data_IF_419398102874
#
_entry.id   IF_419398102874
#
_cell.length_a   1.000
_cell.length_b   1.000
_cell.length_c   1.000
_cell.angle_alpha   90.00
_cell.angle_beta   90.00
_cell.angle_gamma   90.00
#
_symmetry.space_group_name_H-M   'P 1'
#
loop_
_entity.id
_entity.type
_entity.pdbx_description
1 polymer ?
#
# COMPACT_ATOMS: atom_id res chain seq x y z
N UNK A 1 51.15 -8.22 46.30
CA UNK A 1 51.22 -8.90 45.40
C UNK A 1 50.39 -9.66 44.74
N UNK A 2 50.51 -10.60 45.72
CA UNK A 2 49.98 -11.93 45.18
C UNK A 2 48.54 -11.99 45.13
N UNK A 3 47.07 -11.13 46.20
CA UNK A 3 46.20 -11.18 45.79
C UNK A 3 45.37 -10.22 44.74
N UNK A 4 46.46 -8.91 44.56
CA UNK A 4 46.25 -8.63 43.17
C UNK A 4 45.86 -9.45 42.31
N UNK A 5 47.28 -9.90 41.60
CA UNK A 5 47.29 -10.99 40.74
C UNK A 5 46.06 -12.14 40.47
N UNK A 6 45.64 -12.28 41.66
CA UNK A 6 44.39 -13.14 41.52
C UNK A 6 43.27 -12.94 41.18
N UNK A 7 43.04 -11.40 41.80
CA UNK A 7 42.15 -10.54 41.27
C UNK A 7 42.20 -10.50 39.82
N UNK A 8 43.12 -10.18 39.07
CA UNK A 8 43.46 -9.31 37.53
C UNK A 8 43.43 -10.68 36.95
N UNK A 9 43.37 -12.13 37.49
CA UNK A 9 43.48 -13.33 37.24
C UNK A 9 41.65 -13.31 36.90
N UNK A 10 41.34 -13.62 37.80
CA UNK A 10 40.07 -14.08 37.83
C UNK A 10 38.78 -12.70 37.02
N UNK A 11 39.39 -11.96 36.70
CA UNK A 11 38.42 -10.72 36.16
C UNK A 11 39.06 -11.42 34.66
N UNK A 12 40.38 -11.16 34.51
CA UNK A 12 40.64 -11.97 32.41
C UNK A 12 39.73 -13.45 32.64
N UNK A 13 39.85 -13.99 33.52
CA UNK A 13 39.06 -15.28 32.84
C UNK A 13 37.35 -15.02 32.89
N UNK A 14 36.76 -14.16 33.87
CA UNK A 14 35.55 -14.01 33.56
C UNK A 14 34.96 -13.30 32.28
N UNK A 15 36.12 -12.10 31.82
CA UNK A 15 35.84 -11.72 30.80
C UNK A 15 35.95 -12.43 29.51
N UNK A 16 36.51 -13.52 29.48
CA UNK A 16 37.44 -14.37 28.78
C UNK A 16 36.03 -15.33 28.26
N UNK A 17 35.38 -15.40 29.29
CA UNK A 17 34.48 -16.46 29.42
C UNK A 17 32.71 -15.73 29.10
N UNK A 18 32.64 -14.51 29.80
CA UNK A 18 32.03 -13.39 29.15
C UNK A 18 31.52 -13.39 27.53
N UNK A 19 33.05 -12.85 26.99
CA UNK A 19 33.51 -13.29 25.82
C UNK A 19 33.11 -14.02 24.72
N UNK A 20 33.09 -15.39 25.43
CA UNK A 20 32.52 -16.67 24.92
C UNK A 20 32.00 -17.10 24.93
N UNK A 21 30.94 -16.62 25.90
CA UNK A 21 29.37 -16.93 25.91
C UNK A 21 28.20 -16.10 25.24
N UNK A 22 28.63 -14.71 24.74
CA UNK A 22 27.97 -13.69 23.97
C UNK A 22 28.66 -13.63 22.61
N UNK A 23 29.52 -14.46 21.95
CA UNK A 23 30.05 -14.45 20.76
C UNK A 23 29.41 -16.31 20.80
N UNK A 24 28.69 -16.86 21.24
CA UNK A 24 28.48 -18.35 21.28
C UNK A 24 27.00 -17.79 20.17
N UNK A 25 26.96 -19.57 19.47
CA UNK A 25 25.99 -19.33 18.66
C UNK A 25 24.38 -19.51 19.16
N UNK A 26 24.46 -20.13 20.37
CA UNK A 26 22.92 -20.55 21.34
C UNK A 26 22.85 -18.84 21.80
N UNK A 27 23.48 -18.13 22.48
CA UNK A 27 23.54 -16.68 22.94
C UNK A 27 22.74 -15.78 21.57
N UNK A 28 23.44 -15.96 20.19
CA UNK A 28 22.92 -14.85 18.95
C UNK A 28 21.79 -15.53 19.16
N UNK A 29 21.20 -16.95 18.64
CA UNK A 29 19.68 -17.08 18.37
C UNK A 29 18.75 -16.69 19.52
N UNK A 30 19.36 -16.78 20.96
CA UNK A 30 18.53 -16.48 21.43
C UNK A 30 18.04 -15.04 21.86
N UNK A 31 19.15 -13.78 21.61
CA UNK A 31 19.07 -12.67 21.24
C UNK A 31 18.08 -12.46 20.57
N UNK A 32 18.34 -13.14 19.09
CA UNK A 32 17.83 -12.84 17.95
C UNK A 32 16.01 -13.38 17.94
N UNK A 33 16.17 -14.21 18.81
CA UNK A 33 14.69 -14.93 18.92
C UNK A 33 13.70 -13.68 18.84
N UNK A 34 12.51 -14.18 18.22
CA UNK A 34 11.16 -13.15 18.04
C UNK A 34 10.46 -13.22 19.31
N UNK A 35 10.06 -11.87 19.79
CA UNK A 35 8.82 -11.94 20.98
C UNK A 35 7.49 -11.94 20.08
N UNK A 36 7.97 -11.45 18.65
CA UNK A 36 6.03 -12.02 18.29
C UNK A 36 6.31 -12.71 16.84
N UNK A 37 5.17 -13.67 16.73
CA UNK A 37 5.72 -14.70 15.73
C UNK A 37 4.12 -14.46 15.21
N UNK A 38 3.87 -14.14 13.85
CA UNK A 38 2.49 -13.50 13.13
C UNK A 38 2.83 -15.00 11.47
N UNK A 39 1.70 -16.06 12.23
CA UNK A 39 1.91 -16.61 10.97
C UNK A 39 0.41 -17.00 9.99
N UNK A 40 0.52 -18.03 9.33
CA UNK A 40 -1.27 -17.75 8.28
C UNK A 40 -1.09 -18.93 8.83
N UNK A 41 -2.70 -19.68 9.42
CA UNK A 41 -3.55 -20.56 9.32
C UNK A 41 -3.11 -21.74 8.15
N UNK A 42 -2.97 -22.81 8.50
CA UNK A 42 -2.53 -23.98 7.65
C UNK A 42 -0.94 -23.86 7.10
N UNK A 43 0.32 -22.80 7.56
CA UNK A 43 1.33 -22.74 7.20
C UNK A 43 1.98 -23.17 7.95
N UNK A 44 3.34 -23.86 7.39
CA UNK A 44 4.74 -24.54 8.30
C UNK A 44 5.09 -23.72 8.75
N UNK A 45 5.96 -23.39 9.87
CA UNK A 45 7.50 -22.59 10.14
C UNK A 45 8.23 -23.98 11.24
N UNK A 46 9.37 -23.20 11.08
CA UNK A 46 10.47 -23.56 12.54
C UNK A 46 11.15 -22.36 13.46
N UNK A 47 10.74 -22.91 14.41
CA UNK A 47 11.84 -22.54 15.35
C UNK A 47 12.47 -23.21 15.96
N UNK A 48 13.91 -22.22 15.89
CA UNK A 48 15.35 -22.45 16.54
C UNK A 48 15.74 -21.77 17.41
N UNK A 49 16.31 -22.36 18.52
CA UNK A 49 16.96 -22.08 19.66
C UNK A 49 18.64 -22.60 20.15
N UNK A 50 18.56 -23.62 19.25
CA UNK A 50 20.22 -24.09 18.94
C UNK A 50 21.06 -24.62 20.42
N UNK A 51 20.48 -24.22 21.44
CA UNK A 51 20.82 -24.83 22.87
C UNK A 51 21.24 -26.35 23.34
N UNK A 52 22.18 -27.11 23.20
CA UNK A 52 22.13 -27.96 23.37
C UNK A 52 21.65 -28.93 24.48
N UNK A 53 20.90 -29.24 25.34
CA UNK A 53 19.91 -29.29 26.32
C UNK A 53 18.62 -29.27 25.90
N UNK A 54 17.99 -30.81 26.85
CA UNK A 54 16.60 -30.72 26.77
C UNK A 54 15.53 -29.88 27.08
N UNK A 55 14.58 -29.46 26.59
CA UNK A 55 13.58 -28.20 27.18
C UNK A 55 12.65 -28.83 27.20
N UNK A 56 11.84 -27.96 27.69
CA UNK A 56 10.35 -28.11 27.61
C UNK A 56 9.53 -26.62 27.27
N UNK A 57 8.70 -26.84 26.06
CA UNK A 57 7.57 -25.95 25.29
C UNK A 57 6.29 -25.97 25.82
N UNK A 58 5.84 -24.55 26.45
CA UNK A 58 4.73 -24.48 27.05
C UNK A 58 3.96 -24.16 25.78
N UNK A 59 2.57 -24.22 25.02
CA UNK A 59 1.70 -23.86 24.50
C UNK A 59 0.62 -23.42 25.22
N UNK A 60 0.21 -22.04 25.63
CA UNK A 60 -0.85 -21.78 25.95
C UNK A 60 -2.29 -21.66 25.48
N UNK A 61 -2.63 -22.65 23.80
CA UNK A 61 -3.28 -22.83 23.41
C UNK A 61 -3.24 -24.03 22.32
N UNK A 62 -3.55 -25.47 22.72
CA UNK A 62 -3.33 -25.87 21.95
C UNK A 62 -3.98 -26.14 20.81
N UNK A 63 -5.24 -26.05 20.94
CA UNK A 63 -6.29 -25.83 19.81
C UNK A 63 -5.72 -24.55 18.96
N UNK A 64 -4.75 -23.73 19.09
CA UNK A 64 -4.79 -22.81 17.85
C UNK A 64 -3.17 -23.25 17.13
N UNK A 65 -2.52 -24.09 17.62
CA UNK A 65 -1.40 -23.52 17.40
C UNK A 65 -0.42 -25.15 18.04
N UNK A 66 -0.14 -26.03 17.27
CA UNK A 66 0.61 -27.32 17.39
C UNK A 66 2.15 -26.83 17.12
N UNK A 67 2.91 -28.21 18.30
CA UNK A 67 4.28 -27.83 18.28
C UNK A 67 4.98 -29.47 17.94
N UNK A 68 5.46 -29.59 16.95
CA UNK A 68 6.10 -30.97 16.59
C UNK A 68 4.77 -31.91 16.40
N UNK A 69 3.82 -31.73 15.83
CA UNK A 69 2.94 -32.34 15.01
C UNK A 69 1.93 -32.84 16.54
N UNK A 70 2.09 -32.00 17.60
CA UNK A 70 1.45 -32.57 19.12
C UNK A 70 0.28 -31.45 19.25
N UNK A 71 -0.78 -31.86 19.45
CA UNK A 71 -1.86 -30.38 20.67
C UNK A 71 -1.60 -30.73 21.86
N UNK A 72 -0.73 -30.30 22.57
CA UNK A 72 -0.49 -30.41 24.12
C UNK A 72 0.21 -29.00 24.84
N UNK A 73 -0.16 -28.71 26.44
CA UNK A 73 0.15 -27.59 26.21
C UNK A 73 1.43 -27.68 26.92
N UNK A 74 2.18 -29.05 26.85
CA UNK A 74 3.53 -29.16 27.16
C UNK A 74 4.20 -30.44 25.82
N UNK A 75 5.50 -29.52 25.72
CA UNK A 75 5.88 -30.75 24.93
C UNK A 75 7.64 -30.55 25.16
N UNK A 76 7.93 -31.78 25.71
CA UNK A 76 9.47 -32.34 25.47
C UNK A 76 10.49 -31.93 24.10
N UNK A 77 10.92 -31.18 24.14
CA UNK A 77 11.68 -30.87 22.70
C UNK A 77 13.79 -30.74 22.92
N UNK A 78 13.72 -31.24 21.93
CA UNK A 78 15.64 -31.07 21.57
C UNK A 78 15.51 -29.41 21.43
N UNK A 79 16.39 -28.37 22.08
CA UNK A 79 16.31 -27.65 21.70
C UNK A 79 17.68 -27.22 20.99
N UNK A 80 18.71 -28.43 20.74
CA UNK A 80 19.21 -28.17 19.78
C UNK A 80 19.02 -28.20 18.47
N UNK A 81 17.86 -28.57 17.69
CA UNK A 81 16.93 -28.78 17.00
C UNK A 81 16.00 -27.93 16.29
N UNK A 82 15.69 -27.75 14.99
CA UNK A 82 14.76 -26.89 14.76
C UNK A 82 13.01 -27.66 15.87
N UNK A 83 12.15 -26.37 16.12
CA UNK A 83 10.83 -27.47 16.17
C UNK A 83 9.72 -27.02 14.88
N UNK A 84 9.30 -27.82 15.00
CA UNK A 84 8.23 -27.51 13.98
C UNK A 84 7.23 -26.76 15.02
N UNK A 85 6.23 -25.22 14.41
CA UNK A 85 5.35 -24.78 14.45
C UNK A 85 3.60 -24.60 13.77
N UNK A 86 2.98 -25.27 14.03
CA UNK A 86 1.90 -25.78 12.87
C UNK A 86 0.49 -24.85 13.28
N UNK A 87 0.19 -23.46 12.97
CA UNK A 87 -0.73 -22.85 13.09
C UNK A 87 -2.47 -23.81 12.57
N UNK A 88 -2.93 -23.85 13.41
CA UNK A 88 -4.68 -25.05 12.85
C UNK A 88 -5.33 -24.18 13.30
N UNK A 89 -5.51 -22.87 13.60
CA UNK A 89 -6.83 -21.85 13.79
C UNK A 89 -6.24 -20.75 14.34
N UNK A 90 -7.13 -19.52 13.78
CA UNK A 90 -6.67 -18.20 13.89
C UNK A 90 -6.95 -17.78 14.94
N UNK A 91 -6.08 -16.89 15.62
CA UNK A 91 -6.33 -16.77 17.02
C UNK A 91 -4.70 -16.33 17.95
N UNK A 92 -5.04 -16.32 19.04
CA UNK A 92 -3.94 -16.08 19.61
C UNK A 92 -2.96 -17.11 20.58
N UNK A 93 -2.08 -17.33 20.90
CA UNK A 93 -1.17 -18.26 21.53
C UNK A 93 0.32 -17.79 22.53
N UNK A 94 0.85 -18.15 23.04
CA UNK A 94 2.13 -17.76 23.62
C UNK A 94 2.91 -18.96 23.72
N UNK A 95 3.83 -19.17 23.30
CA UNK A 95 5.14 -20.45 23.29
C UNK A 95 6.15 -19.92 24.14
N UNK A 96 6.09 -20.54 25.23
CA UNK A 96 7.45 -20.56 26.12
C UNK A 96 8.15 -21.46 26.45
N UNK A 97 9.69 -21.35 26.18
CA UNK A 97 10.85 -22.08 26.13
C UNK A 97 11.14 -22.26 27.51
N UNK A 98 11.30 -23.34 28.08
CA UNK A 98 11.84 -23.82 29.31
C UNK A 98 13.45 -24.65 29.28
N UNK A 99 14.19 -24.19 30.20
CA UNK A 99 15.00 -25.60 30.68
C UNK A 99 14.81 -26.01 32.13
N UNK A 100 14.24 -26.99 32.46
CA UNK A 100 13.72 -26.99 33.84
C UNK A 100 12.84 -26.10 34.25
N UNK A 101 13.22 -25.03 35.54
CA UNK A 101 12.31 -24.08 35.98
C UNK A 101 12.68 -23.22 35.55
N UNK A 102 13.81 -22.89 34.85
CA UNK A 102 14.30 -21.26 34.30
C UNK A 102 13.58 -21.24 32.43
N UNK A 103 12.93 -19.98 32.96
CA UNK A 103 12.59 -19.68 31.62
C UNK A 103 13.60 -18.89 30.29
N UNK A 104 14.20 -19.95 29.38
CA UNK A 104 14.69 -19.34 28.50
C UNK A 104 14.35 -18.31 27.75
N UNK A 105 12.98 -18.38 26.97
CA UNK A 105 12.69 -17.31 26.18
C UNK A 105 11.33 -17.45 25.76
N UNK A 106 10.25 -16.69 25.52
CA UNK A 106 8.58 -16.43 25.55
C UNK A 106 8.52 -15.65 24.50
N UNK A 107 7.77 -16.13 23.16
CA UNK A 107 7.01 -15.38 21.96
C UNK A 107 4.95 -15.37 22.17
N UNK A 108 5.24 -14.70 21.92
CA UNK A 108 3.30 -14.17 21.14
C UNK A 108 3.25 -14.97 20.07
N UNK A 109 2.71 -15.99 19.89
CA UNK A 109 2.46 -16.48 18.41
C UNK A 109 0.79 -15.69 18.00
N UNK A 110 0.49 -15.00 17.15
CA UNK A 110 -0.74 -14.45 16.17
C UNK A 110 -0.44 -14.98 14.67
N UNK A 111 -1.70 -16.33 14.70
CA UNK A 111 -2.19 -16.58 13.54
C UNK A 111 -3.14 -16.17 13.06
N UNK A 112 -3.13 -15.94 11.50
CA UNK A 112 -3.99 -14.93 11.04
C UNK A 112 -4.72 -16.31 10.02
N UNK A 113 -5.98 -15.42 9.67
CA UNK A 113 -6.45 -16.34 8.63
C UNK A 113 -5.97 -16.72 7.18
N UNK A 114 -6.23 -17.90 6.74
CA UNK A 114 -5.90 -18.20 5.50
C UNK A 114 -6.24 -17.19 4.47
N UNK A 115 -5.71 -16.13 4.10
CA UNK A 115 -5.99 -14.76 3.07
C UNK A 115 -5.31 -15.46 1.72
N UNK A 116 -6.59 -15.87 0.84
CA UNK A 116 -6.15 -15.89 -0.65
C UNK A 116 -6.83 -15.20 -1.15
N UNK A 117 -5.99 -13.90 -2.31
CA UNK A 117 -6.52 -13.48 -3.30
C UNK A 117 -6.71 -13.67 -5.33
N UNK A 118 -6.72 -13.12 -5.76
CA UNK A 118 -6.98 -13.60 -6.99
C UNK A 118 -6.16 -12.49 -7.24
N UNK A 119 -4.49 -12.67 -7.62
CA UNK A 119 -3.50 -11.61 -8.46
C UNK A 119 -4.52 -10.97 -9.45
N UNK A 120 -4.00 -9.79 -9.78
CA UNK A 120 -4.35 -8.95 -10.90
C UNK A 120 -3.46 -8.95 -11.82
N UNK A 121 -2.69 -7.76 -12.08
CA UNK A 121 -1.82 -7.29 -13.46
C UNK A 121 -2.71 -6.98 -14.53
N UNK A 122 -4.06 -6.78 -14.59
CA UNK A 122 -4.79 -6.14 -15.88
C UNK A 122 -4.49 -4.22 -15.76
N UNK A 123 -4.74 -4.35 -16.75
CA UNK A 123 -4.23 -2.71 -17.04
C UNK A 123 -5.73 -2.25 -17.27
N UNK A 124 -5.71 -1.23 -15.69
CA UNK A 124 -7.20 -0.62 -15.60
C UNK A 124 -7.39 1.06 -16.45
N UNK A 125 -8.44 1.50 -16.60
CA UNK A 125 -8.38 2.55 -16.80
C UNK A 125 -9.20 3.29 -15.46
N UNK A 126 -8.62 4.42 -15.10
CA UNK A 126 -8.84 4.89 -13.59
C UNK A 126 -9.81 6.06 -14.05
N UNK A 127 -11.02 6.93 -13.47
CA UNK A 127 -11.65 7.84 -13.85
C UNK A 127 -12.18 8.40 -12.55
N UNK A 128 -11.49 9.20 -11.89
CA UNK A 128 -12.28 9.83 -10.39
C UNK A 128 -12.96 11.05 -10.72
N UNK A 129 -13.54 11.24 -10.11
CA UNK A 129 -14.31 12.45 -9.63
C UNK A 129 -13.42 13.06 -8.03
N UNK A 130 -13.76 14.59 -7.98
CA UNK A 130 -12.85 14.87 -7.00
C UNK A 130 -14.02 14.98 -6.23
N UNK A 131 -13.82 15.19 -4.69
CA UNK A 131 -15.24 15.67 -3.54
C UNK A 131 -15.18 17.35 -3.78
N UNK A 132 -14.41 18.08 -4.42
CA UNK A 132 -14.89 19.35 -4.62
C UNK A 132 -13.99 19.85 -5.58
N UNK A 133 -14.29 21.03 -6.49
CA UNK A 133 -13.28 21.65 -7.58
C UNK A 133 -11.99 22.06 -7.17
N UNK A 134 -10.64 21.83 -7.03
CA UNK A 134 -9.25 21.77 -7.26
C UNK A 134 -8.85 23.03 -8.13
N UNK A 135 -8.52 23.84 -6.86
CA UNK A 135 -7.44 25.59 -7.89
C UNK A 135 -6.46 24.37 -8.09
N UNK A 136 -6.16 25.10 -9.56
CA UNK A 136 -4.33 23.99 -9.91
C UNK A 136 -3.78 25.84 -10.35
N UNK A 137 -4.47 26.62 -10.76
CA UNK A 137 -3.94 28.04 -11.59
C UNK A 137 -4.86 29.27 -11.09
N UNK A 138 -3.92 30.56 -11.27
CA UNK A 138 -4.90 31.68 -11.70
C UNK A 138 -4.82 32.06 -13.06
N UNK A 139 -6.05 32.54 -13.46
CA UNK A 139 -6.01 33.11 -14.81
C UNK A 139 -6.21 34.71 -15.04
N UNK A 140 -5.85 35.34 -15.40
CA UNK A 140 -6.18 36.79 -15.67
C UNK A 140 -7.26 37.11 -16.42
N UNK A 141 -8.25 37.76 -16.05
CA UNK A 141 -9.59 38.51 -17.12
C UNK A 141 -9.38 39.52 -17.17
N UNK A 142 -9.76 39.92 -18.62
CA UNK A 142 -9.49 41.50 -19.00
C UNK A 142 -11.46 41.80 -19.07
N UNK A 143 -11.54 43.23 -18.41
CA UNK A 143 -12.37 43.55 -18.11
C UNK A 143 -12.65 44.95 -19.16
N UNK A 144 -11.53 45.00 -19.81
CA UNK A 144 -11.29 46.03 -20.91
C UNK A 144 -10.77 47.55 -20.14
N UNK A 145 -10.67 46.96 -18.61
CA UNK A 145 -9.37 48.47 -18.01
C UNK A 145 -8.86 47.92 -17.64
N UNK A 146 -8.24 46.99 -17.02
CA UNK A 146 -7.79 46.08 -16.16
C UNK A 146 -7.62 44.42 -16.31
N UNK A 147 -6.34 43.68 -16.17
CA UNK A 147 -6.11 42.53 -16.02
C UNK A 147 -5.97 42.02 -14.81
N UNK A 148 -6.59 41.22 -13.92
CA UNK A 148 -6.57 40.88 -13.14
C UNK A 148 -7.43 39.06 -12.77
N UNK A 149 -7.23 38.45 -11.58
CA UNK A 149 -7.73 37.01 -11.17
C UNK A 149 -8.43 37.68 -10.15
N UNK A 150 -10.17 37.74 -10.44
CA UNK A 150 -11.10 37.78 -9.41
C UNK A 150 -10.99 36.32 -7.92
N UNK A 151 -10.41 35.67 -8.40
CA UNK A 151 -10.18 34.42 -7.35
C UNK A 151 -9.07 34.77 -6.62
N UNK A 152 -7.71 35.31 -7.33
CA UNK A 152 -6.32 35.52 -6.36
C UNK A 152 -7.09 36.66 -5.65
N UNK A 153 -7.89 37.74 -6.49
CA UNK A 153 -8.15 39.08 -5.09
C UNK A 153 -9.08 38.25 -3.80
N UNK A 154 -9.57 37.60 -3.94
CA UNK A 154 -10.98 36.61 -2.97
C UNK A 154 -9.76 35.99 -2.36
N UNK A 155 -8.83 35.82 -2.42
CA UNK A 155 -7.71 35.30 -1.49
C UNK A 155 -7.73 33.51 -1.56
N UNK A 156 -7.83 33.08 -3.23
CA UNK A 156 -8.11 31.64 -3.32
C UNK A 156 -6.79 31.16 -3.56
N UNK A 157 -5.99 30.36 -3.53
CA UNK A 157 -5.00 29.72 -3.48
C UNK A 157 -4.67 28.63 -4.04
N UNK A 158 -3.08 28.32 -5.22
CA UNK A 158 -3.24 26.77 -5.67
C UNK A 158 -3.28 25.94 -4.85
N UNK A 159 -4.08 24.89 -4.86
CA UNK A 159 -4.35 23.93 -3.79
C UNK A 159 -5.45 23.56 -2.72
N UNK A 160 -5.93 25.30 -3.00
CA UNK A 160 -7.68 24.95 -2.12
C UNK A 160 -8.61 24.20 -3.02
N UNK A 161 -9.39 23.84 -2.64
CA UNK A 161 -10.72 23.06 -2.88
C UNK A 161 -11.75 23.65 -2.64
N UNK A 162 -12.69 24.00 -3.88
CA UNK A 162 -14.10 24.78 -3.56
C UNK A 162 -14.68 23.80 -3.26
N UNK A 163 -15.58 23.49 -2.31
CA UNK A 163 -16.60 22.28 -2.20
C UNK A 163 -18.28 23.08 -1.77
N UNK A 164 -18.08 24.30 -1.88
CA UNK A 164 -19.42 25.01 -2.07
C UNK A 164 -19.11 26.37 -3.02
N UNK A 165 -20.04 26.44 -3.53
CA UNK A 165 -20.11 28.32 -4.11
C UNK A 165 -22.11 28.35 -3.82
N UNK A 166 -22.67 29.92 -3.16
CA UNK A 166 -23.45 29.81 -2.25
C UNK A 166 -23.64 28.43 -1.49
N UNK A 167 -24.50 28.11 -1.37
CA UNK A 167 -25.44 26.92 -0.69
C UNK A 167 -25.73 25.91 -1.88
N UNK A 168 -24.95 25.85 -2.46
CA UNK A 168 -24.59 24.34 -3.56
C UNK A 168 -23.81 23.64 -3.05
N UNK A 169 -22.99 22.57 -2.77
CA UNK A 169 -22.50 21.88 -3.39
C UNK A 169 -22.09 21.41 -4.71
N UNK A 170 -20.37 21.91 -4.75
CA UNK A 170 -20.02 21.71 -6.35
C UNK A 170 -18.77 20.63 -6.49
N UNK A 171 -19.05 19.75 -7.44
CA UNK A 171 -18.03 18.58 -7.48
C UNK A 171 -18.07 18.64 -9.65
N UNK A 172 -18.81 19.31 -10.04
CA UNK A 172 -18.16 19.41 -11.60
C UNK A 172 -18.43 20.56 -12.08
N UNK A 173 -17.70 21.00 -13.27
CA UNK A 173 -16.90 22.44 -13.82
C UNK A 173 -18.04 22.92 -14.37
N UNK A 174 -19.00 22.53 -15.17
CA UNK A 174 -20.87 22.94 -15.76
C UNK A 174 -21.61 23.76 -14.43
N UNK A 175 -21.40 23.42 -13.53
CA UNK A 175 -22.00 23.79 -12.43
C UNK A 175 -21.39 24.81 -11.99
N UNK A 176 -20.57 24.80 -12.29
CA UNK A 176 -19.63 26.20 -11.80
C UNK A 176 -19.86 27.15 -13.19
N UNK A 177 -19.43 26.47 -13.99
CA UNK A 177 -19.40 27.45 -15.35
C UNK A 177 -21.27 28.29 -15.13
N UNK A 178 -21.83 28.14 -15.26
CA UNK A 178 -23.48 28.31 -15.56
C UNK A 178 -23.38 29.24 -13.92
N UNK A 179 -23.08 28.50 -13.15
CA UNK A 179 -23.35 29.37 -11.84
C UNK A 179 -22.67 31.31 -11.78
N UNK A 180 -21.32 30.68 -12.00
CA UNK A 180 -20.38 31.98 -11.76
C UNK A 180 -21.01 33.15 -13.12
N UNK A 181 -21.66 32.96 -14.58
CA UNK A 181 -21.74 33.13 -15.25
C UNK A 181 -23.44 33.91 -14.86
N UNK A 182 -24.43 33.03 -14.23
CA UNK A 182 -25.93 33.98 -14.27
C UNK A 182 -25.54 34.70 -12.83
N UNK A 183 -24.27 34.64 -11.76
CA UNK A 183 -24.17 35.85 -10.47
C UNK A 183 -23.39 36.67 -11.33
N UNK A 184 -22.74 36.51 -12.08
CA UNK A 184 -21.56 37.54 -12.57
C UNK A 184 -23.11 38.69 -13.28
N UNK A 185 -23.63 38.04 -14.71
CA UNK A 185 -24.78 38.88 -15.02
C UNK A 185 -25.76 39.29 -14.29
N UNK A 186 -25.25 39.15 -12.88
CA UNK A 186 -26.70 40.00 -11.82
C UNK A 186 -25.74 41.29 -11.23
N UNK A 187 -24.63 40.85 -11.56
CA UNK A 187 -23.46 41.81 -10.53
C UNK A 187 -23.37 41.80 -9.01
N UNK A 188 -23.81 40.02 -8.46
CA UNK A 188 -23.89 39.86 -7.25
C UNK A 188 -22.13 39.35 -7.46
N UNK A 189 -22.06 38.95 -5.94
CA UNK A 189 -20.50 38.14 -5.61
C UNK A 189 -21.36 36.37 -5.73
N UNK A 190 -20.12 36.20 -5.40
CA UNK A 190 -20.31 34.34 -4.74
C UNK A 190 -19.75 34.12 -3.94
N UNK A 191 -20.75 33.58 -2.19
CA UNK A 191 -19.86 32.81 -1.27
C UNK A 191 -19.49 31.84 -1.55
N UNK A 192 -18.16 31.12 -0.98
CA UNK A 192 -17.07 30.11 -1.27
C UNK A 192 -17.28 29.31 -0.28
N UNK A 193 -17.13 27.95 -0.02
CA UNK A 193 -16.48 27.27 1.03
C UNK A 193 -15.41 26.42 0.73
N UNK A 194 -14.12 26.97 1.09
CA UNK A 194 -12.96 26.68 0.29
C UNK A 194 -12.18 25.39 1.36
N UNK A 195 -11.91 24.19 1.30
CA UNK A 195 -10.81 23.39 2.01
C UNK A 195 -9.42 23.63 1.86
N UNK A 196 -8.60 24.28 2.35
CA UNK A 196 -6.86 24.70 2.64
C UNK A 196 -6.81 24.04 3.58
N UNK A 197 -6.05 23.35 2.99
CA UNK A 197 -4.93 21.85 4.35
C UNK A 197 -6.61 21.11 5.19
N UNK A 198 -6.06 21.46 6.18
CA UNK A 198 -7.30 20.94 7.26
C UNK A 198 -8.57 22.23 7.62
N UNK A 199 -8.26 23.08 7.19
CA UNK A 199 -9.28 24.15 7.63
C UNK A 199 -9.98 24.53 6.27
N UNK A 200 -11.24 24.95 6.87
CA UNK A 200 -12.29 25.27 5.90
C UNK A 200 -12.85 27.09 6.36
N UNK A 201 -12.50 27.39 4.85
CA UNK A 201 -12.48 28.89 4.95
C UNK A 201 -13.95 29.36 4.25
N UNK A 202 -14.29 30.73 4.16
CA UNK A 202 -15.49 31.48 3.94
C UNK A 202 -15.11 32.52 3.11
N UNK A 203 -15.18 32.30 1.69
CA UNK A 203 -14.35 33.29 0.72
C UNK A 203 -15.38 33.90 0.18
N UNK A 204 -15.23 35.18 -0.34
CA UNK A 204 -16.32 36.49 -0.98
C UNK A 204 -15.32 36.19 -2.81
N UNK A 205 -15.88 35.52 -3.53
CA UNK A 205 -15.77 36.12 -4.79
C UNK A 205 -16.60 36.91 -5.82
N UNK A 206 -16.12 37.83 -6.92
CA UNK A 206 -16.53 38.82 -7.55
C UNK A 206 -16.30 38.21 -8.86
N UNK A 207 -17.33 37.79 -9.86
CA UNK A 207 -17.28 37.30 -10.91
C UNK A 207 -16.66 38.57 -12.30
N UNK A 208 -15.57 38.28 -12.82
CA UNK A 208 -15.06 39.36 -13.82
C UNK A 208 -15.41 39.05 -15.16
N UNK A 209 -16.48 40.38 -16.18
CA UNK A 209 -16.55 39.73 -16.99
C UNK A 209 -15.29 40.07 -18.14
N UNK A 210 -15.23 39.19 -18.82
CA UNK A 210 -14.01 38.76 -19.74
C UNK A 210 -14.71 39.93 -21.36
N UNK A 211 -13.79 40.81 -21.92
CA UNK A 211 -14.09 41.37 -22.79
C UNK A 211 -13.87 40.54 -23.94
N UNK A 212 -13.52 39.22 -24.42
CA UNK A 212 -13.14 38.78 -25.54
C UNK A 212 -14.52 37.86 -26.06
N UNK A 213 -15.51 37.07 -24.88
CA UNK A 213 -16.19 36.38 -25.48
C UNK A 213 -17.73 37.11 -24.35
N UNK A 214 -17.78 38.20 -23.42
CA UNK A 214 -18.40 38.35 -22.69
C UNK A 214 -19.01 37.24 -21.45
N UNK A 215 -18.40 36.68 -21.55
CA UNK A 215 -18.89 35.71 -20.19
C UNK A 215 -17.99 35.84 -19.01
N UNK A 216 -18.47 35.81 -17.90
CA UNK A 216 -18.09 35.97 -16.83
C UNK A 216 -17.67 35.22 -15.72
N UNK A 217 -16.29 35.29 -15.36
CA UNK A 217 -15.16 34.09 -15.01
C UNK A 217 -14.44 34.61 -13.14
N UNK A 218 -14.58 33.30 -12.79
CA UNK A 218 -13.82 33.72 -11.97
C UNK A 218 -12.31 34.07 -11.62
N UNK A 219 -11.31 33.64 -12.87
CA UNK A 219 -9.92 33.60 -12.98
C UNK A 219 -9.24 32.71 -12.06
N UNK A 220 -9.65 31.70 -12.03
CA UNK A 220 -9.08 30.58 -11.57
C UNK A 220 -8.99 29.03 -13.00
N UNK A 221 -7.90 28.31 -12.72
CA UNK A 221 -8.09 27.26 -13.55
C UNK A 221 -8.06 25.92 -12.54
N UNK A 222 -9.33 25.11 -12.99
CA UNK A 222 -9.55 24.34 -11.81
C UNK A 222 -9.63 23.33 -12.49
N UNK A 223 -9.74 21.97 -11.31
CA UNK A 223 -9.45 20.58 -11.45
C UNK A 223 -11.09 20.06 -10.73
N UNK A 224 -11.40 18.86 -11.93
CA UNK A 224 -12.60 18.41 -10.92
C UNK A 224 -12.40 17.22 -11.41
N UNK A 225 -11.49 16.36 -11.84
CA UNK A 225 -11.23 15.21 -12.66
C UNK A 225 -10.18 15.00 -12.81
N UNK A 226 -9.72 13.21 -12.54
CA UNK A 226 -8.46 12.80 -13.01
C UNK A 226 -8.98 11.75 -13.42
N UNK A 227 -8.30 11.28 -14.44
CA UNK A 227 -8.01 9.91 -15.54
C UNK A 227 -6.37 9.29 -15.62
N UNK A 228 -6.44 8.21 -15.89
CA UNK A 228 -5.26 7.65 -15.57
C UNK A 228 -5.05 5.92 -15.96
N UNK A 229 -4.23 5.91 -16.21
CA UNK A 229 -4.03 3.91 -16.29
C UNK A 229 -3.27 3.56 -15.62
N UNK A 230 -3.63 2.31 -14.80
CA UNK A 230 -2.90 1.96 -13.71
C UNK A 230 -2.81 0.14 -14.00
N UNK A 231 -2.41 -0.81 -12.94
CA UNK A 231 -2.87 -1.95 -12.77
C UNK A 231 -3.07 -2.18 -11.79
N UNK A 232 -4.34 -3.40 -12.35
CA UNK A 232 -4.66 -3.90 -11.04
C UNK A 232 -4.31 -4.74 -10.06
N UNK A 233 -4.00 -4.81 -8.93
CA UNK A 233 -2.83 -5.50 -8.28
C UNK A 233 -3.57 -6.94 -7.66
N UNK A 234 -5.23 -7.09 -7.09
CA UNK A 234 -5.25 -8.15 -6.14
C UNK A 234 -6.75 -8.14 -6.41
N UNK A 235 -7.23 -9.01 -6.30
CA UNK A 235 -9.28 -8.97 -5.74
C UNK A 235 -9.28 -9.92 -4.89
N UNK A 236 -9.95 -9.86 -3.71
CA UNK A 236 -10.49 -10.70 -2.61
C UNK A 236 -12.20 -10.99 -3.18
N UNK A 237 -12.45 -12.27 -3.40
CA UNK A 237 -13.08 -13.17 -3.58
C UNK A 237 -14.10 -12.92 -2.40
N UNK A 238 -13.96 -12.85 -1.22
CA UNK A 238 -14.74 -12.54 -0.16
C UNK A 238 -15.46 -11.22 0.18
N UNK A 239 -14.89 -10.43 0.09
CA UNK A 239 -15.16 -9.10 0.61
C UNK A 239 -15.69 -8.23 -0.71
N UNK A 240 -15.13 -8.78 -1.79
CA UNK A 240 -15.04 -7.80 -3.63
C UNK A 240 -14.42 -6.69 -3.66
N UNK A 241 -13.27 -6.30 -2.51
CA UNK A 241 -12.55 -5.49 -2.02
C UNK A 241 -11.48 -6.08 -3.12
N UNK A 242 -10.62 -4.85 -3.67
CA UNK A 242 -9.74 -4.89 -4.37
C UNK A 242 -8.93 -3.22 -4.37
N UNK A 243 -7.55 -4.07 -4.71
CA UNK A 243 -6.48 -2.58 -4.96
C UNK A 243 -5.53 -2.74 -5.75
N UNK A 244 -5.05 -1.39 -6.27
CA UNK A 244 -4.28 -1.14 -7.58
C UNK A 244 -3.67 0.23 -7.34
N UNK A 245 -2.66 0.29 -8.49
CA UNK A 245 -1.54 1.47 -8.49
C UNK A 245 -0.25 1.46 -7.63
N UNK A 246 -0.62 0.66 -6.28
CA UNK A 246 0.48 1.02 -5.34
C UNK A 246 0.66 2.32 -4.83
N UNK A 247 0.34 3.39 -5.00
CA UNK A 247 0.41 4.71 -5.09
C UNK A 247 -0.57 5.37 -4.53
N UNK A 248 -0.60 7.09 -4.03
CA UNK A 248 -1.42 7.68 -4.43
C UNK A 248 -1.81 8.90 -5.92
N UNK A 249 -2.77 8.70 -6.15
CA UNK A 249 -3.31 9.91 -7.31
C UNK A 249 -3.13 11.57 -6.79
N UNK A 250 -2.27 11.74 -7.24
CA UNK A 250 -1.75 13.53 -6.73
C UNK A 250 -2.44 13.98 -8.14
N UNK A 251 -2.68 15.10 -8.35
CA UNK A 251 -2.49 16.12 -8.87
C UNK A 251 -1.55 16.41 -9.38
N UNK A 252 -1.24 16.68 -11.26
CA UNK A 252 0.53 17.08 -11.68
C UNK A 252 0.66 18.44 -11.32
N UNK A 253 0.30 19.18 -11.16
CA UNK A 253 0.23 20.83 -11.18
C UNK A 253 0.36 21.07 -9.41
N UNK A 254 -0.41 20.48 -8.70
CA UNK A 254 -0.02 20.46 -6.80
C UNK A 254 0.49 19.78 -6.67
N UNK A 255 0.82 18.86 -6.86
CA UNK A 255 1.36 17.39 -6.04
C UNK A 255 0.36 17.09 -4.97
N UNK A 256 -1.00 17.90 -5.12
CA UNK A 256 -2.08 17.50 -3.77
C UNK A 256 -2.47 15.72 -4.08
N UNK A 257 -2.39 14.92 -2.96
CA UNK A 257 -3.58 13.94 -3.20
C UNK A 257 -5.48 14.39 -3.55
N UNK A 258 -5.32 13.65 -4.40
CA UNK A 258 -7.24 13.51 -4.85
C UNK A 258 -8.08 13.08 -3.58
N UNK A 259 -8.47 14.09 -3.55
CA UNK A 259 -10.01 13.43 -2.55
C UNK A 259 -11.14 12.38 -2.78
N UNK A 260 -11.12 11.70 -2.82
CA UNK A 260 -12.29 11.23 -4.11
C UNK A 260 -13.50 11.42 -3.50
N UNK A 261 -14.50 11.83 -4.58
CA UNK A 261 -15.66 11.85 -4.25
C UNK A 261 -16.29 11.19 -4.84
N UNK A 262 -16.64 10.69 -6.58
CA UNK A 262 -17.05 9.55 -6.52
C UNK A 262 -15.78 8.72 -7.86
N UNK A 263 -15.90 7.60 -7.84
CA UNK A 263 -14.92 7.10 -9.26
C UNK A 263 -14.96 5.63 -9.21
N UNK A 264 -14.67 5.32 -10.51
CA UNK A 264 -14.81 4.42 -11.25
C UNK A 264 -13.38 3.56 -12.11
N UNK A 265 -13.53 2.40 -12.07
CA UNK A 265 -12.19 1.45 -13.31
C UNK A 265 -13.13 0.90 -13.76
N UNK A 266 -12.77 0.85 -15.11
CA UNK A 266 -12.47 0.56 -16.25
C UNK A 266 -11.78 -0.47 -17.02
N UNK A 267 -12.03 -1.06 -17.73
CA UNK A 267 -10.58 -2.49 -18.60
C UNK A 267 -9.91 -1.45 -19.38
N UNK A 268 -8.66 -1.40 -19.68
CA UNK A 268 -7.78 -0.69 -20.59
C UNK A 268 -7.33 -1.72 -21.14
N UNK A 269 -6.74 -1.49 -22.19
CA UNK A 269 -6.49 -2.29 -23.44
C UNK A 269 -5.05 -1.77 -23.85
N UNK A 270 -3.93 -2.02 -23.70
CA UNK A 270 -2.44 -1.32 -23.81
C UNK A 270 -2.64 -1.65 -25.59
N UNK A 271 -2.11 -0.10 -26.25
CA UNK A 271 -2.06 0.02 -27.92
C UNK A 271 -0.74 0.18 -28.06
N UNK A 272 0.22 0.82 -27.05
CA UNK A 272 2.06 0.84 -27.26
C UNK A 272 2.57 1.13 -26.19
N UNK A 273 4.35 0.60 -26.03
CA UNK A 273 5.00 1.35 -24.88
C UNK A 273 5.93 2.20 -25.46
N UNK A 274 5.87 3.16 -24.71
CA UNK A 274 6.85 4.38 -24.69
C UNK A 274 8.38 3.83 -23.79
N UNK A 275 9.21 3.43 -24.54
CA UNK A 275 10.39 2.47 -23.42
C UNK A 275 11.05 3.65 -22.57
N UNK A 276 11.29 3.24 -21.66
CA UNK A 276 11.97 3.64 -20.26
C UNK A 276 13.34 3.96 -20.73
N UNK A 277 14.14 5.03 -20.77
CA UNK A 277 15.55 5.38 -20.44
C UNK A 277 16.32 6.29 -19.20
N UNK A 278 17.10 6.03 -18.94
CA UNK A 278 17.79 6.86 -18.08
C UNK A 278 17.62 8.23 -18.36
N UNK A 279 16.62 8.47 -17.23
CA UNK A 279 16.29 10.15 -17.04
C UNK A 279 15.11 10.39 -17.27
N UNK A 280 14.58 9.12 -18.58
CA UNK A 280 12.72 9.63 -18.82
C UNK A 280 12.31 8.24 -18.62
N UNK A 281 11.33 8.05 -17.36
CA UNK A 281 10.21 7.03 -17.19
C UNK A 281 10.00 7.04 -18.57
N UNK A 282 9.42 5.71 -19.44
CA UNK A 282 8.73 5.35 -20.12
C UNK A 282 7.17 5.54 -19.71
N UNK A 283 6.23 5.35 -20.57
CA UNK A 283 5.21 5.02 -20.69
C UNK A 283 4.41 4.11 -21.28
N UNK A 284 3.01 3.34 -20.63
CA UNK A 284 1.76 2.77 -21.21
C UNK A 284 0.89 3.98 -21.78
N UNK A 285 0.71 3.62 -23.42
CA UNK A 285 -0.35 4.61 -23.80
C UNK A 285 -1.79 2.82 -23.63
N UNK A 286 -2.45 3.49 -23.52
CA UNK A 286 -3.68 2.35 -23.05
C UNK A 286 -5.01 3.37 -23.62
N UNK A 287 -6.24 2.40 -24.25
CA UNK A 287 -7.18 2.93 -24.65
C UNK A 287 -8.04 2.19 -23.79
N UNK A 288 -9.02 2.99 -23.17
CA UNK A 288 -10.51 2.51 -22.20
C UNK A 288 -11.15 1.75 -23.47
N UNK A 289 -11.13 0.56 -22.99
CA UNK A 289 -11.79 -0.35 -23.69
C UNK A 289 -13.70 -0.94 -22.73
N UNK A 290 -14.41 -0.66 -24.00
CA UNK A 290 -15.78 -0.62 -23.61
C UNK A 290 -16.28 0.26 -22.16
N UNK A 291 -16.49 1.60 -22.34
CA UNK A 291 -16.19 1.99 -21.16
C UNK A 291 -17.86 2.50 -20.51
N UNK A 292 -18.61 1.93 -21.31
CA UNK A 292 -20.00 1.82 -20.23
C UNK A 292 -19.75 0.72 -19.30
N UNK A 293 -18.86 -0.28 -19.82
CA UNK A 293 -18.72 -1.44 -18.79
C UNK A 293 -18.11 -1.36 -17.41
N UNK A 294 -18.59 -0.86 -16.81
CA UNK A 294 -17.39 -0.13 -15.20
C UNK A 294 -17.47 -1.89 -14.59
N UNK A 295 -15.67 -2.16 -13.67
CA UNK A 295 -15.23 -3.15 -13.37
C UNK A 295 -15.85 -3.21 -11.76
N UNK A 296 -15.35 -1.36 -11.40
CA UNK A 296 -15.66 -1.05 -9.71
C UNK A 296 -15.87 -0.03 -9.54
N UNK A 297 -16.10 0.65 -7.87
CA UNK A 297 -15.73 2.00 -7.62
C UNK A 297 -14.07 1.83 -7.12
N UNK A 298 -14.15 3.58 -6.99
CA UNK A 298 -13.11 4.09 -6.00
C UNK A 298 -13.38 4.50 -4.92
N UNK A 299 -13.47 3.95 -4.09
CA UNK A 299 -13.67 5.11 -2.51
C UNK A 299 -12.69 5.13 -1.95
N UNK A 300 -11.55 5.14 -1.99
CA UNK A 300 -9.98 5.34 -1.28
C UNK A 300 -9.22 5.74 -2.49
N UNK A 301 -8.46 6.88 -1.96
CA UNK A 301 -7.36 6.99 -2.70
C UNK A 301 -5.92 7.09 -1.67
N UNK A 302 -5.19 6.67 -1.19
CA UNK A 302 -4.20 6.41 -0.29
C UNK A 302 -3.21 6.70 -0.85
N UNK A 303 -2.03 6.31 -0.07
CA UNK A 303 -0.33 6.33 -0.40
C UNK A 303 0.28 5.10 -0.77
N UNK A 304 -0.80 4.04 -0.66
CA UNK A 304 -0.83 2.63 -1.16
C UNK A 304 -1.59 2.18 -2.39
N UNK A 305 -2.07 3.14 -2.83
CA UNK A 305 -3.14 3.02 -4.18
C UNK A 305 -4.38 3.16 -3.67
N UNK A 306 -5.15 3.21 -4.98
CA UNK A 306 -6.63 3.31 -5.35
C UNK A 306 -7.28 1.89 -4.43
N UNK A 307 -8.33 1.76 -3.90
CA UNK A 307 -9.27 0.47 -3.51
C UNK A 307 -11.04 1.06 -3.34
N UNK A 308 -11.71 0.12 -3.66
CA UNK A 308 -13.30 -0.38 -3.58
C UNK A 308 -13.92 -1.57 -3.99
N UNK A 309 -14.96 -1.98 -4.46
CA UNK A 309 -15.28 -2.98 -4.57
C UNK A 309 -15.86 -3.10 -6.49
N UNK A 310 -15.15 -4.26 -6.86
CA UNK A 310 -15.74 -4.74 -7.80
C UNK A 310 -16.42 -5.51 -7.77
N UNK A 311 -17.34 -5.70 -8.96
CA UNK A 311 -18.66 -6.80 -9.00
C UNK A 311 -18.25 -8.21 -9.29
N UNK A 312 -17.13 -8.23 -10.42
CA UNK A 312 -17.01 -9.70 -10.64
C UNK A 312 -15.60 -9.85 -10.64
N UNK A 313 -14.88 -11.10 -10.62
CA UNK A 313 -13.83 -11.36 -10.66
C UNK A 313 -12.89 -10.94 -11.99
N UNK A 314 -11.55 -10.93 -11.77
CA UNK A 314 -10.60 -10.03 -12.59
C UNK A 314 -10.68 -11.10 -14.14
N UNK A 315 -11.36 -10.43 -14.96
CA UNK A 315 -11.54 -11.68 -16.30
C UNK A 315 -9.66 -11.62 -16.74
N UNK A 316 -9.27 -12.72 -17.65
CA UNK A 316 -7.78 -13.35 -18.31
C UNK A 316 -7.20 -12.60 -17.29
N UNK A 317 -7.38 -13.40 -15.79
CA UNK A 317 -6.30 -13.49 -15.12
C UNK A 317 -4.95 -14.53 -15.27
N UNK A 318 -3.85 -14.67 -15.08
CA UNK A 318 -2.79 -15.52 -15.27
C UNK A 318 -2.83 -16.87 -14.55
N UNK A 319 -3.32 -16.76 -13.54
CA UNK A 319 -3.85 -17.69 -12.24
C UNK A 319 -5.04 -17.28 -12.14
N UNK A 320 -5.82 -18.47 -12.42
CA UNK A 320 -6.76 -19.06 -12.36
C UNK A 320 -7.59 -19.21 -11.15
N UNK A 321 -6.79 -19.76 -10.05
CA UNK A 321 -7.12 -20.19 -8.64
C UNK A 321 -5.99 -18.54 -7.55
N UNK A 322 -7.12 -18.46 -6.49
CA UNK A 322 -6.44 -17.83 -5.71
C UNK A 322 -5.21 -18.28 -5.05
N UNK A 323 -4.21 -17.20 -4.95
CA UNK A 323 -2.62 -17.10 -4.08
C UNK A 323 -2.68 -16.86 -2.97
N UNK A 324 -2.15 -17.54 -2.14
CA UNK A 324 -1.64 -16.91 -0.44
C UNK A 324 -0.99 -15.84 -0.71
N UNK A 325 -1.52 -14.67 0.32
CA UNK A 325 -0.07 -13.64 0.83
C UNK A 325 1.16 -14.30 1.44
N UNK A 326 1.82 -13.35 1.03
CA UNK A 326 3.01 -13.24 2.30
C UNK A 326 2.64 -11.98 3.14
N UNK A 327 3.05 -11.82 4.45
CA UNK A 327 3.38 -11.03 5.69
C UNK A 327 5.08 -10.06 4.93
N UNK A 328 5.13 -9.21 5.52
CA UNK A 328 6.19 -8.08 5.41
C UNK A 328 7.76 -9.28 6.16
N UNK A 329 7.48 -9.97 7.09
CA UNK A 329 8.54 -10.62 7.75
C UNK A 329 8.71 -11.84 6.69
N UNK A 330 8.15 -12.39 5.93
CA UNK A 330 8.38 -13.46 4.91
C UNK A 330 8.59 -13.31 4.01
N UNK A 331 9.20 -11.94 3.26
CA UNK A 331 9.88 -11.66 1.69
C UNK A 331 10.99 -11.92 2.19
N UNK A 332 11.71 -12.22 0.85
CA UNK A 332 13.18 -12.33 1.28
C UNK A 332 13.67 -11.98 -0.23
N UNK A 333 15.13 -11.32 -0.04
CA UNK A 333 16.11 -10.98 -1.57
C UNK A 333 15.65 -12.17 -2.61
N UNK A 334 15.86 -11.74 -3.61
CA UNK A 334 16.06 -12.81 -4.62
C UNK A 334 15.08 -12.90 -5.80
N UNK A 335 14.86 -13.97 -6.62
CA UNK A 335 14.03 -14.52 -7.44
C UNK A 335 12.29 -14.32 -7.12
N UNK A 336 11.95 -13.03 -8.06
CA UNK A 336 10.52 -13.27 -8.18
C UNK A 336 9.98 -12.55 -9.19
N UNK A 337 8.76 -12.68 -9.51
CA UNK A 337 7.65 -12.35 -11.03
C UNK A 337 6.90 -11.35 -10.54
N UNK A 338 6.70 -10.69 -11.85
CA UNK A 338 5.31 -9.26 -11.67
C UNK A 338 4.53 -10.35 -13.00
N UNK A 339 3.22 -9.53 -12.48
CA UNK A 339 2.18 -9.61 -12.87
C UNK A 339 1.76 -8.58 -14.25
N UNK A 340 1.92 -8.34 -15.25
CA UNK A 340 1.53 -6.80 -15.74
C UNK A 340 1.07 -7.19 -17.09
N UNK A 341 0.53 -6.47 -18.11
CA UNK A 341 0.21 -6.35 -19.88
C UNK A 341 1.43 -5.23 -20.33
N UNK A 342 1.82 -5.62 -21.55
CA UNK A 342 2.58 -5.02 -22.25
C UNK A 342 1.79 -4.64 -23.28
N UNK A 343 0.99 -5.85 -23.85
CA UNK A 343 0.55 -5.10 -24.93
C UNK A 343 -1.14 -6.07 -24.85
N UNK A 344 -2.06 -4.93 -25.41
CA UNK A 344 -3.29 -5.58 -25.84
C UNK A 344 -3.76 -5.61 -24.03
N UNK A 345 -4.87 -6.93 -23.58
CA UNK A 345 -5.21 -6.86 -22.34
C UNK A 345 -4.78 -8.55 -21.69
N UNK A 346 -3.37 -8.97 -22.18
CA UNK A 346 -3.10 -10.25 -22.19
C UNK A 346 -2.07 -9.74 -20.71
N UNK A 347 -2.37 -10.53 -19.97
CA UNK A 347 -1.50 -10.68 -18.62
C UNK A 347 -0.74 -11.10 -18.65
N UNK A 348 0.62 -10.84 -18.59
CA UNK A 348 1.77 -11.41 -18.47
C UNK A 348 2.53 -11.72 -17.08
N UNK A 349 3.43 -12.74 -16.84
CA UNK A 349 4.22 -13.26 -16.33
C UNK A 349 5.66 -12.40 -16.46
N UNK A 350 6.38 -11.86 -16.09
CA UNK A 350 7.99 -11.62 -15.82
C UNK A 350 8.75 -11.74 -15.06
N UNK A 351 10.16 -12.29 -15.19
CA UNK A 351 10.90 -11.88 -14.20
C UNK A 351 11.43 -10.91 -13.06
N UNK A 352 11.76 -10.74 -11.87
CA UNK A 352 12.48 -9.85 -11.49
C UNK A 352 13.23 -10.13 -10.86
N UNK A 353 14.11 -9.64 -10.02
CA UNK A 353 14.76 -9.62 -8.63
C UNK A 353 14.36 -8.90 -7.68
N UNK A 354 13.89 -9.27 -6.25
CA UNK A 354 14.18 -8.56 -5.18
C UNK A 354 15.80 -8.04 -4.80
N UNK A 355 16.07 -7.06 -4.78
CA UNK A 355 17.52 -6.70 -4.79
C UNK A 355 17.55 -5.97 -3.70
N UNK A 356 16.58 -5.65 -2.38
CA UNK A 356 16.80 -5.28 -1.44
C UNK A 356 15.10 -5.08 -0.30
N UNK A 357 15.29 -5.56 0.66
CA UNK A 357 13.86 -5.85 1.61
C UNK A 357 14.18 -5.01 2.69
N UNK A 358 12.85 -3.98 3.34
CA UNK A 358 13.38 -2.68 3.83
C UNK A 358 12.43 -3.40 5.05
N UNK A 359 12.55 -4.22 6.44
CA UNK A 359 12.27 -4.56 6.95
C UNK A 359 11.41 -3.49 7.91
N UNK A 360 9.92 -3.07 7.91
CA UNK A 360 8.99 -2.31 7.73
C UNK A 360 8.03 -2.88 9.69
N UNK A 361 7.86 -2.03 10.66
CA UNK A 361 6.99 -2.08 11.59
C UNK A 361 5.69 -1.47 11.39
N UNK A 362 5.44 -0.63 10.82
CA UNK A 362 4.28 0.56 10.11
C UNK A 362 4.67 0.46 8.64
N UNK A 363 3.28 0.82 8.04
CA UNK A 363 2.68 1.09 7.12
C UNK A 363 3.85 1.95 6.27
N UNK A 364 5.02 1.67 5.30
CA UNK A 364 5.80 2.53 4.48
C UNK A 364 5.70 1.93 2.87
N UNK A 365 5.44 3.09 2.09
CA UNK A 365 5.44 3.00 0.54
C UNK A 365 6.63 2.18 -0.17
N UNK A 366 7.67 2.57 0.36
CA UNK A 366 8.77 1.71 -0.07
C UNK A 366 9.28 0.18 0.81
N UNK A 367 8.81 -0.51 0.44
CA UNK A 367 8.59 -1.82 1.21
C UNK A 367 9.96 -2.48 0.78
N UNK A 368 10.47 -2.67 -0.70
CA UNK A 368 11.05 -3.53 -1.39
C UNK A 368 11.85 -2.68 -2.74
N UNK A 369 13.06 -2.93 -2.90
CA UNK A 369 13.56 -2.38 -4.02
C UNK A 369 13.40 -4.08 -4.81
N UNK A 370 13.12 -3.46 -6.34
CA UNK A 370 13.04 -4.56 -7.58
C UNK A 370 13.85 -4.35 -8.58
N UNK A 371 14.34 -4.93 -8.96
CA UNK A 371 14.97 -4.68 -10.21
C UNK A 371 14.51 -5.92 -11.45
N UNK A 372 14.13 -5.48 -12.97
CA UNK A 372 13.62 -6.14 -13.90
C UNK A 372 14.60 -7.26 -14.30
N UNK A 373 14.96 -8.29 -14.46
CA UNK A 373 15.38 -9.19 -15.33
C UNK A 373 15.16 -9.93 -16.54
N UNK A 374 14.19 -10.22 -16.65
CA UNK A 374 12.97 -10.47 -17.49
C UNK A 374 13.61 -10.07 -19.27
N UNK A 375 14.15 -10.62 -20.02
CA UNK A 375 14.81 -9.86 -21.46
C UNK A 375 13.69 -9.43 -22.38
N UNK A 376 12.28 -10.09 -22.45
CA UNK A 376 11.73 -9.96 -23.30
C UNK A 376 10.76 -8.47 -22.56
N UNK A 377 10.59 -8.32 -21.46
CA UNK A 377 10.07 -7.13 -20.64
C UNK A 377 11.36 -5.98 -20.92
N UNK A 378 12.63 -6.21 -20.62
CA UNK A 378 13.53 -4.97 -20.89
C UNK A 378 13.67 -4.45 -22.14
N UNK A 379 13.16 -5.92 -23.22
CA UNK A 379 13.43 -5.43 -24.93
C UNK A 379 12.41 -4.50 -24.98
N UNK A 380 10.95 -4.89 -24.72
CA UNK A 380 10.19 -4.15 -24.97
C UNK A 380 9.73 -2.73 -24.17
N UNK A 381 10.13 -2.26 -22.93
CA UNK A 381 9.57 -1.28 -22.22
C UNK A 381 11.34 -0.55 -21.86
N UNK A 382 12.23 -1.10 -21.58
CA UNK A 382 13.29 -0.26 -21.05
C UNK A 382 13.45 -0.93 -19.28
N UNK A 383 12.07 -1.45 -18.72
CA UNK A 383 12.24 -2.40 -17.63
C UNK A 383 10.71 -1.62 -16.65
N UNK A 384 10.86 -0.36 -15.96
CA UNK A 384 9.45 -0.23 -15.01
C UNK A 384 8.90 0.91 -15.88
N UNK A 385 7.76 0.78 -16.73
CA UNK A 385 7.27 2.23 -17.14
C UNK A 385 6.16 2.57 -16.31
N UNK A 386 5.67 3.75 -17.00
CA UNK A 386 4.59 4.36 -16.42
C UNK A 386 2.86 3.40 -16.31
N UNK A 387 1.89 3.15 -15.59
CA UNK A 387 1.28 2.59 -15.77
C UNK A 387 1.42 0.84 -15.76
N UNK A 388 2.17 0.74 -14.84
CA UNK A 388 2.92 -0.59 -14.69
C UNK A 388 2.55 -0.35 -12.93
N UNK A 389 2.36 0.35 -11.90
CA UNK A 389 2.48 0.78 -10.41
C UNK A 389 1.00 -0.15 -10.41
N UNK A 390 1.05 -1.03 -9.70
CA UNK A 390 0.02 -2.17 -9.03
C UNK A 390 0.25 -2.92 -9.31
N UNK A 391 1.21 -3.77 -10.46
CA UNK A 391 1.56 -4.73 -11.11
C UNK A 391 1.48 -5.75 -9.64
N UNK A 392 1.21 -6.71 -9.53
CA UNK A 392 1.37 -7.92 -8.26
C UNK A 392 2.61 -8.37 -8.29
N UNK A 393 3.56 -8.31 -7.37
CA UNK A 393 5.22 -8.74 -7.30
C UNK A 393 4.39 -10.61 -6.30
N UNK A 394 4.95 -11.40 -7.51
CA UNK A 394 5.16 -12.80 -6.53
C UNK A 394 6.05 -13.38 -6.16
N UNK A 395 6.64 -14.03 -4.92
CA UNK A 395 7.51 -14.33 -4.92
C UNK A 395 6.83 -15.80 -4.04
N UNK A 396 7.90 -16.86 -4.59
CA UNK A 396 7.46 -18.42 -3.62
C UNK A 396 5.90 -18.73 -3.91
N UNK A 397 5.46 -18.58 -4.94
CA UNK A 397 3.90 -18.86 -5.18
C UNK A 397 2.89 -17.75 -4.12
N UNK A 398 3.44 -16.61 -3.23
CA UNK A 398 2.69 -16.34 -2.55
C UNK A 398 2.50 -14.60 -2.97
N UNK A 399 1.82 -13.72 -3.42
CA UNK A 399 1.75 -12.53 -3.46
C UNK A 399 2.35 -12.23 -2.23
N UNK A 400 2.90 -11.08 -2.81
CA UNK A 400 4.25 -10.50 -1.49
C UNK A 400 3.60 -9.15 -1.42
N UNK A 401 3.75 -8.69 -2.90
CA UNK A 401 3.64 -6.79 -3.05
C UNK A 401 3.16 -6.40 -4.31
N UNK A 402 3.05 -5.33 -4.35
CA UNK A 402 2.80 -4.42 -5.46
C UNK A 402 4.34 -3.18 -5.77
N UNK A 403 4.80 -3.61 -7.62
CA UNK A 403 5.15 -2.64 -8.37
C UNK A 403 4.52 -0.90 -7.47
N UNK A 404 5.45 -0.01 -6.93
CA UNK A 404 4.90 1.31 -6.88
C UNK A 404 5.82 2.61 -7.48
N UNK A 405 6.64 2.73 -7.57
CA UNK A 405 7.34 4.06 -8.29
C UNK A 405 8.30 3.12 -9.06
N UNK A 406 9.43 4.02 -10.54
CA UNK A 406 10.37 3.51 -10.84
C UNK A 406 11.38 4.22 -10.50
N UNK A 407 12.81 4.05 -10.44
CA UNK A 407 13.99 4.55 -10.78
C UNK A 407 14.29 5.66 -11.60
N UNK A 408 14.32 7.14 -11.66
CA UNK A 408 14.27 7.89 -13.11
C UNK A 408 15.78 7.47 -13.78
N UNK A 409 16.57 7.67 -12.90
CA UNK A 409 18.09 6.91 -13.36
C UNK A 409 18.12 6.02 -14.18
N UNK A 410 17.32 4.59 -13.69
CA UNK A 410 17.32 3.39 -13.64
C UNK A 410 16.50 2.76 -13.71
N UNK A 411 15.45 2.74 -14.77
CA UNK A 411 13.97 2.26 -15.29
C UNK A 411 14.58 0.79 -14.78
N UNK A 412 14.77 0.26 -14.74
CA UNK A 412 14.89 -1.13 -15.02
C UNK A 412 15.21 -1.89 -13.69
N UNK A 413 15.16 -0.94 -12.51
CA UNK A 413 14.73 -1.05 -11.12
C UNK A 413 13.61 0.21 -10.65
N UNK A 414 13.66 -0.29 -9.46
CA UNK A 414 11.78 0.28 -9.02
C UNK A 414 11.85 0.24 -7.51
N UNK A 415 10.60 0.67 -6.88
CA UNK A 415 10.35 0.28 -5.40
C UNK A 415 8.78 -0.69 -5.68
N UNK A 416 8.73 -1.46 -4.68
CA UNK A 416 7.57 -1.93 -4.01
C UNK A 416 6.98 -1.92 -2.80
N UNK A 417 5.48 -1.98 -2.50
CA UNK A 417 5.44 -1.94 -1.25
C UNK A 417 4.59 -3.17 -1.49
N UNK A 418 4.58 -3.62 0.16
CA UNK A 418 3.99 -4.83 1.31
C UNK A 418 2.68 -5.28 0.44
N UNK A 419 1.81 -6.03 0.72
CA UNK A 419 0.61 -6.29 0.33
C UNK A 419 -0.20 -6.25 1.49
N UNK A 420 0.30 -6.22 2.52
CA UNK A 420 -0.16 -6.00 4.07
C UNK A 420 -0.78 -4.53 4.23
N UNK A 421 -0.10 -3.72 3.40
CA UNK A 421 -0.09 -2.10 3.53
C UNK A 421 -1.70 -2.22 2.59
N UNK A 422 -1.71 -2.64 1.68
CA UNK A 422 -2.41 -2.18 0.56
C UNK A 422 -4.05 -3.27 0.92
N UNK A 423 -3.75 -4.29 2.03
CA UNK A 423 -5.03 -4.96 2.12
C UNK A 423 -5.61 -4.19 3.43
N UNK A 424 -4.66 -3.59 4.21
CA UNK A 424 -5.33 -2.84 5.42
C UNK A 424 -5.86 -1.48 4.92
N UNK A 425 -5.65 -1.07 4.00
CA UNK A 425 -6.45 0.34 3.38
C UNK A 425 -7.73 -0.32 2.60
N UNK A 426 -7.54 -1.30 1.79
CA UNK A 426 -8.70 -2.15 1.37
C UNK A 426 -9.81 -2.39 2.50
N UNK A 427 -9.96 -2.57 3.59
CA UNK A 427 -10.27 -2.99 4.95
C UNK A 427 -10.39 -4.49 4.62
N UNK A 428 -9.58 -4.99 4.14
CA UNK A 428 -9.29 -6.89 4.38
C UNK A 428 -8.18 -7.47 5.57
N UNK A 429 -9.12 -7.75 6.64
CA UNK A 429 -8.84 -7.74 7.97
C UNK A 429 -7.50 -9.11 8.18
N UNK A 430 -6.27 -7.87 8.16
CA UNK A 430 -4.91 -9.34 7.93
C UNK A 430 -4.44 -9.20 9.62
N UNK A 431 -5.26 -8.15 10.61
CA UNK A 431 -4.54 -8.08 11.67
C UNK A 431 -5.44 -7.96 12.97
N UNK A 432 -6.92 -8.30 12.89
CA UNK A 432 -8.12 -8.60 13.78
C UNK A 432 -7.62 -10.03 14.52
N UNK A 433 -6.86 -9.79 15.79
CA UNK A 433 -6.98 -10.14 17.23
C UNK A 433 -6.42 -9.21 18.05
N UNK A 434 -7.03 -8.35 18.44
CA UNK A 434 -7.44 -8.17 20.46
C UNK A 434 -8.38 -6.91 20.67
N UNK A 435 -8.64 -6.51 20.00
CA UNK A 435 -9.45 -5.21 20.99
C UNK A 435 -11.06 -4.69 20.39
N UNK A 436 -11.51 -5.22 19.21
CA UNK A 436 -12.87 -4.96 18.94
C UNK A 436 -14.07 -6.33 19.53
N UNK A 437 -13.63 -6.79 20.72
CA UNK A 437 -14.32 -7.68 21.69
C UNK A 437 -15.00 -7.15 23.01
N UNK A 438 -14.19 -5.91 23.01
CA UNK A 438 -14.19 -5.63 24.98
C UNK A 438 -15.41 -3.53 24.58
N UNK A 439 -16.29 -3.72 24.08
CA UNK A 439 -17.15 -3.02 24.47
C UNK A 439 -18.89 -3.09 23.60
N UNK A 440 -19.16 -4.54 24.86
CA UNK A 440 -20.31 -4.29 24.44
C UNK A 440 -20.85 -3.85 25.94
N UNK A 441 -22.15 -2.58 26.58
CA UNK A 441 -22.40 -2.04 27.15
C UNK A 441 -23.38 -3.02 27.34
N UNK A 442 -23.17 -4.15 28.76
CA UNK A 442 -24.63 -4.60 29.17
C UNK A 442 -25.75 -3.75 29.42
N UNK A 443 -27.03 -3.93 28.50
CA UNK A 443 -27.75 -2.91 28.47
C UNK A 443 -28.26 -3.59 30.74
N UNK A 444 -28.30 -2.80 31.10
CA UNK A 444 -29.44 -2.48 32.64
C UNK A 444 -30.76 -2.46 32.13
#
# INVERSE_FOLDING_TARGET
MIRQNKRKWMGSLLLLITALVVSSTPFRDLSSFPRELRLMEGSHEQLRVSVPVMGTLINSNPDILHVNGTEAREVSVDLSRPMSVEPRRAGEAQLQVKWHNIPLTAVKVNVLPDLRLYPGGQSIGVKLQTAGVLVVGHHLVDDGKNKFSPGEQAGIHVGDMIIKMNDMYINDMNDVKKLINETGKKNHSVQLLVVRGKEKLSLTLHPAKDKKDSEYRMGLYIRDSAAGVGTLTFYDPNSKAYGALGHVISDVDTGQAIVVGDGQIVQASVTSIEKGQSGNPGEKFARFYNESEVLGNITKNTPFGIFGKMKDEPKRSYYQEPLPIALAEQVEEGPAKILTVVEGQKVEEFDIEIANVVKQHFPATKGMIIKVTDKRLLEKTGGIVQGMSGSPIIQKGKIVGAVTHVFVNDPTSGYGCYIEWMLQDAGVNVRDTAESRTHTPKAA
#
